data_IF_490164018783
#
_entry.id   IF_490164018783
#
_cell.length_a   1.000
_cell.length_b   1.000
_cell.length_c   1.000
_cell.angle_alpha   90.00
_cell.angle_beta   90.00
_cell.angle_gamma   90.00
#
_symmetry.space_group_name_H-M   'P 1'
#
loop_
_entity.id
_entity.type
_entity.pdbx_description
1 polymer ?
#
# COMPACT_ATOMS: atom_id res chain seq x y z
N UNK A 1 -16.83 -32.22 23.43
CA UNK A 1 -17.92 -33.65 22.95
C UNK A 1 -19.05 -32.97 23.57
N UNK A 2 -19.27 -32.00 22.78
CA UNK A 2 -20.70 -31.30 22.51
C UNK A 2 -21.58 -30.70 21.46
N UNK A 3 -21.05 -31.40 20.21
CA UNK A 3 -21.80 -31.03 19.01
C UNK A 3 -22.52 -32.09 18.55
N UNK A 4 -22.63 -33.19 19.54
CA UNK A 4 -23.69 -34.36 19.16
C UNK A 4 -24.99 -34.30 19.70
N UNK A 5 -25.35 -33.52 21.02
CA UNK A 5 -26.40 -32.92 21.58
C UNK A 5 -27.50 -31.75 20.64
N UNK A 6 -26.91 -31.72 19.51
CA UNK A 6 -28.04 -31.01 18.59
C UNK A 6 -28.81 -31.67 18.03
N UNK A 7 -28.37 -33.22 17.95
CA UNK A 7 -30.08 -33.99 17.54
C UNK A 7 -30.85 -34.15 18.46
N UNK A 8 -31.29 -33.75 20.01
CA UNK A 8 -32.26 -33.83 20.42
C UNK A 8 -32.73 -32.28 20.67
N UNK A 9 -32.61 -31.66 19.74
CA UNK A 9 -33.44 -30.25 19.72
C UNK A 9 -35.26 -30.96 18.96
N UNK A 10 -36.23 -29.87 19.83
CA UNK A 10 -37.55 -30.03 19.21
C UNK A 10 -36.96 -29.75 17.23
N UNK A 11 -38.14 -30.31 17.14
CA UNK A 11 -38.46 -29.98 15.41
C UNK A 11 -37.89 -28.96 14.75
N UNK A 12 -38.89 -27.56 15.52
CA UNK A 12 -38.52 -26.45 15.03
C UNK A 12 -37.17 -25.74 14.92
N UNK A 13 -36.25 -26.47 16.27
CA UNK A 13 -34.90 -25.61 15.92
C UNK A 13 -33.94 -26.79 15.17
N UNK A 14 -34.29 -27.85 14.41
CA UNK A 14 -34.15 -28.47 13.76
C UNK A 14 -34.25 -27.65 12.28
N UNK A 15 -35.09 -27.26 11.82
CA UNK A 15 -35.61 -26.41 10.96
C UNK A 15 -34.89 -24.80 11.14
N UNK A 16 -34.85 -24.32 11.97
CA UNK A 16 -34.49 -22.65 11.76
C UNK A 16 -32.71 -23.23 11.63
N UNK A 17 -31.87 -24.45 11.99
CA UNK A 17 -30.27 -24.77 12.21
C UNK A 17 -30.19 -24.62 10.73
N UNK A 18 -31.12 -25.92 10.02
CA UNK A 18 -31.20 -26.19 8.69
C UNK A 18 -30.81 -24.71 7.41
N UNK A 19 -31.85 -24.17 7.90
CA UNK A 19 -32.12 -22.28 7.40
C UNK A 19 -31.35 -21.80 7.27
N UNK A 20 -30.50 -21.68 8.30
CA UNK A 20 -29.86 -21.00 9.21
C UNK A 20 -28.15 -21.75 8.40
N UNK A 21 -27.33 -22.80 8.46
CA UNK A 21 -26.55 -23.39 7.84
C UNK A 21 -26.91 -23.33 6.03
N UNK A 22 -27.49 -23.27 5.78
CA UNK A 22 -28.22 -23.45 4.14
C UNK A 22 -27.87 -21.34 3.88
N UNK A 23 -27.58 -20.46 4.63
CA UNK A 23 -27.66 -19.18 4.29
C UNK A 23 -26.13 -19.08 4.42
N UNK A 24 -25.45 -19.39 5.61
CA UNK A 24 -24.51 -19.28 6.21
C UNK A 24 -23.29 -19.62 5.53
N UNK A 25 -23.50 -20.92 5.00
CA UNK A 25 -22.49 -21.92 3.89
C UNK A 25 -21.87 -20.98 2.53
N UNK A 26 -22.63 -20.69 2.59
CA UNK A 26 -22.81 -19.83 0.72
C UNK A 26 -22.11 -18.40 1.01
N UNK A 27 -22.91 -18.08 1.90
CA UNK A 27 -22.36 -15.91 2.45
C UNK A 27 -21.13 -16.36 3.12
N UNK A 28 -20.36 -17.24 4.36
CA UNK A 28 -19.12 -17.22 4.53
C UNK A 28 -18.08 -17.83 3.29
N UNK A 29 -18.41 -18.47 2.39
CA UNK A 29 -17.38 -18.97 1.04
C UNK A 29 -17.13 -17.66 0.63
N UNK A 30 -18.10 -16.99 -0.33
CA UNK A 30 -18.33 -16.00 -1.33
C UNK A 30 -17.76 -14.49 -0.23
N UNK A 31 -17.62 -14.80 0.95
CA UNK A 31 -16.84 -13.53 2.14
C UNK A 31 -15.46 -13.83 1.82
N UNK A 32 -15.19 -14.80 1.99
CA UNK A 32 -13.47 -15.15 1.83
C UNK A 32 -13.19 -15.52 0.58
N UNK A 33 -13.56 -15.56 -0.42
CA UNK A 33 -13.13 -15.39 -1.79
C UNK A 33 -13.36 -14.17 -2.03
N UNK A 34 -14.41 -13.37 -1.54
CA UNK A 34 -14.07 -11.37 -1.87
C UNK A 34 -12.82 -10.97 -0.92
N UNK A 35 -13.04 -11.10 0.08
CA UNK A 35 -11.66 -11.09 1.02
C UNK A 35 -10.48 -11.26 0.21
N UNK A 36 -9.92 -12.76 0.15
CA UNK A 36 -8.45 -12.89 -0.55
C UNK A 36 -8.54 -11.59 -2.21
N UNK A 37 -9.40 -11.88 -2.68
CA UNK A 37 -9.44 -11.15 -4.12
C UNK A 37 -9.66 -9.61 -3.78
N UNK A 38 -9.89 -9.17 -2.88
CA UNK A 38 -9.72 -7.51 -2.29
C UNK A 38 -8.01 -7.49 -1.50
N UNK A 39 -7.54 -8.70 -0.86
CA UNK A 39 -6.48 -8.14 -0.33
C UNK A 39 -5.70 -8.51 -1.30
N UNK A 40 -5.42 -9.61 -2.68
CA UNK A 40 -4.34 -8.99 -3.08
C UNK A 40 -4.52 -8.67 -4.29
N UNK A 41 -5.58 -7.91 -4.67
CA UNK A 41 -5.43 -6.79 -5.55
C UNK A 41 -5.05 -5.58 -4.70
N UNK A 42 -5.05 -5.34 -3.57
CA UNK A 42 -4.74 -4.32 -2.91
C UNK A 42 -3.08 -4.55 -2.82
N UNK A 43 -2.67 -5.36 -2.30
CA UNK A 43 -1.14 -5.82 -2.21
C UNK A 43 -0.64 -5.72 -4.05
N UNK A 44 -0.99 -6.06 -4.89
CA UNK A 44 -0.77 -5.91 -6.64
C UNK A 44 -0.44 -4.17 -6.43
N UNK A 45 -1.64 -3.44 -6.15
CA UNK A 45 -1.95 -1.97 -6.46
C UNK A 45 -0.70 -1.44 -5.38
N UNK A 46 -0.59 -2.07 -4.24
CA UNK A 46 0.50 -1.14 -3.53
C UNK A 46 1.76 -1.49 -4.36
N UNK A 47 2.11 -2.64 -4.45
CA UNK A 47 3.34 -2.77 -5.08
C UNK A 47 3.70 -1.67 -6.79
N UNK A 48 2.27 -1.90 -7.47
CA UNK A 48 2.33 -1.48 -8.46
C UNK A 48 2.57 0.25 -8.15
N UNK A 49 2.18 1.08 -7.21
CA UNK A 49 2.44 2.51 -7.07
C UNK A 49 3.56 2.47 -6.38
N UNK A 50 4.29 1.76 -5.21
CA UNK A 50 5.28 1.59 -4.87
C UNK A 50 6.79 1.79 -6.46
N UNK A 51 6.40 0.84 -7.43
CA UNK A 51 7.67 0.75 -8.32
C UNK A 51 7.31 2.44 -8.96
N UNK A 52 5.99 2.52 -9.50
CA UNK A 52 5.55 3.97 -10.13
C UNK A 52 6.01 5.03 -9.48
N UNK A 53 6.17 5.20 -8.39
CA UNK A 53 6.77 6.27 -7.46
C UNK A 53 8.12 6.05 -7.28
N UNK A 54 9.05 5.37 -7.50
CA UNK A 54 10.31 5.52 -7.98
C UNK A 54 10.42 5.45 -9.07
N UNK A 55 9.72 5.47 -10.16
CA UNK A 55 9.99 5.60 -11.75
C UNK A 55 9.98 7.05 -11.74
N UNK A 56 8.57 7.53 -11.35
CA UNK A 56 8.50 9.15 -11.10
C UNK A 56 9.98 9.60 -10.59
N UNK A 57 10.37 9.27 -9.49
CA UNK A 57 11.62 9.95 -8.93
C UNK A 57 12.43 9.77 -10.54
N UNK A 58 12.98 8.79 -10.85
CA UNK A 58 14.17 8.50 -11.91
C UNK A 58 14.00 9.64 -12.59
N UNK A 59 12.31 9.73 -13.58
CA UNK A 59 12.18 10.51 -14.60
C UNK A 59 12.98 12.11 -14.29
N UNK A 60 12.24 12.40 -12.67
CA UNK A 60 12.87 13.88 -12.38
C UNK A 60 14.32 14.15 -12.31
N UNK A 61 15.19 12.68 -11.97
CA UNK A 61 15.96 12.84 -11.81
C UNK A 61 17.22 12.74 -13.41
N UNK A 62 16.19 12.66 -14.23
CA UNK A 62 16.63 12.34 -15.41
C UNK A 62 16.25 13.67 -16.64
N UNK A 63 15.46 14.42 -16.34
CA UNK A 63 14.51 15.77 -16.72
C UNK A 63 15.97 16.53 -15.98
N UNK A 64 16.25 16.56 -14.67
CA UNK A 64 17.27 17.62 -14.29
C UNK A 64 18.78 17.49 -14.41
N UNK A 65 18.93 15.83 -14.84
CA UNK A 65 20.47 16.07 -15.24
C UNK A 65 20.63 16.04 -16.87
N UNK A 66 19.44 16.27 -17.58
CA UNK A 66 19.50 16.99 -19.00
C UNK A 66 19.64 18.94 -19.29
N UNK A 67 19.58 19.62 -17.92
CA UNK A 67 19.78 20.86 -17.38
C UNK A 67 21.69 20.84 -17.05
N UNK A 68 21.79 19.72 -16.39
CA UNK A 68 22.95 19.47 -16.22
C UNK A 68 23.77 19.57 -17.12
N UNK A 69 23.75 18.32 -18.18
CA UNK A 69 24.38 18.19 -19.39
C UNK A 69 24.41 19.46 -20.24
N UNK A 70 23.51 20.02 -20.54
CA UNK A 70 23.50 21.10 -21.29
C UNK A 70 24.40 22.34 -20.57
N UNK A 71 24.75 22.49 -18.94
CA UNK A 71 25.68 23.73 -18.19
C UNK A 71 24.62 24.79 -18.12
N UNK A 72 23.08 24.23 -17.89
CA UNK A 72 22.36 25.33 -17.46
C UNK A 72 21.57 25.24 -15.81
N UNK A 73 22.52 24.08 -15.70
CA UNK A 73 21.87 23.59 -14.06
C UNK A 73 23.36 23.01 -13.50
N UNK A 74 23.89 23.32 -11.92
CA UNK A 74 25.09 22.57 -11.48
C UNK A 74 24.86 20.85 -10.85
N UNK A 75 25.29 20.01 -10.58
CA UNK A 75 24.95 18.66 -10.32
C UNK A 75 24.45 19.09 -9.34
N UNK A 76 25.15 19.56 -8.18
CA UNK A 76 24.88 19.80 -6.53
C UNK A 76 23.32 20.21 -6.74
N UNK A 77 22.91 21.41 -7.58
CA UNK A 77 21.53 22.36 -7.38
C UNK A 77 20.67 21.07 -8.42
N UNK A 78 21.09 20.28 -8.74
CA UNK A 78 20.19 18.89 -9.48
C UNK A 78 19.67 18.46 -8.65
N UNK A 79 20.91 17.58 -7.94
CA UNK A 79 20.56 16.89 -6.62
C UNK A 79 19.59 17.18 -5.70
N UNK A 80 20.20 18.51 -5.25
CA UNK A 80 19.37 19.35 -4.11
C UNK A 80 17.89 19.54 -4.23
N UNK A 81 17.51 19.80 -5.60
CA UNK A 81 16.14 20.14 -6.16
C UNK A 81 15.64 18.96 -6.28
N UNK A 82 16.02 17.62 -6.37
CA UNK A 82 15.44 16.07 -6.58
C UNK A 82 15.21 15.92 -4.72
N UNK A 83 16.31 16.02 -4.06
CA UNK A 83 15.88 15.89 -2.61
C UNK A 83 14.80 16.96 -1.98
N UNK A 84 14.92 17.52 -2.24
CA UNK A 84 13.42 18.81 -2.12
C UNK A 84 12.22 18.82 -2.57
N UNK A 85 12.18 18.20 -3.88
CA UNK A 85 11.24 17.51 -4.40
C UNK A 85 10.38 16.16 -3.70
N UNK A 86 10.96 15.16 -3.08
CA UNK A 86 10.91 14.22 -2.59
C UNK A 86 10.77 13.78 -1.23
N UNK A 87 11.28 14.77 -0.39
CA UNK A 87 12.01 14.66 1.36
C UNK A 87 11.40 16.03 1.75
N UNK A 88 11.13 17.23 0.82
CA UNK A 88 11.34 18.72 1.41
C UNK A 88 12.23 19.12 1.51
N UNK A 89 12.40 20.46 2.26
CA UNK A 89 13.77 21.22 2.47
C UNK A 89 14.16 20.75 3.79
N UNK A 90 15.64 21.00 3.72
CA UNK A 90 16.21 20.88 4.85
C UNK A 90 15.81 21.27 6.28
N UNK A 91 15.89 21.10 7.30
CA UNK A 91 15.72 21.17 8.64
C UNK A 91 16.71 21.97 9.15
N UNK A 92 16.53 22.60 10.18
CA UNK A 92 18.16 23.85 10.93
C UNK A 92 18.66 22.81 11.46
N UNK A 93 18.08 21.40 11.81
CA UNK A 93 19.24 20.52 12.63
C UNK A 93 19.96 19.70 11.93
N UNK A 94 19.42 19.50 10.39
CA UNK A 94 20.48 19.20 9.14
C UNK A 94 19.42 17.71 8.82
N UNK A 95 18.41 17.39 9.09
CA UNK A 95 17.43 16.10 8.93
C UNK A 95 16.46 16.79 7.91
N UNK A 96 15.83 16.05 7.06
CA UNK A 96 14.60 15.95 6.27
C UNK A 96 13.81 15.33 6.77
N UNK A 97 12.19 16.32 6.52
CA UNK A 97 10.80 15.89 7.16
C UNK A 97 10.74 14.83 5.99
N UNK A 98 9.85 14.24 6.48
CA UNK A 98 9.10 12.86 5.37
C UNK A 98 8.19 13.50 4.79
N UNK A 99 7.68 13.82 3.27
CA UNK A 99 7.13 14.06 2.58
C UNK A 99 5.62 13.66 2.68
N UNK A 100 4.63 14.50 3.60
CA UNK A 100 3.27 13.96 3.47
C UNK A 100 2.25 13.39 2.33
N UNK A 101 3.08 13.93 1.51
CA UNK A 101 2.18 13.71 0.14
C UNK A 101 2.82 12.54 -0.82
N UNK A 102 3.80 12.43 -0.46
CA UNK A 102 4.54 11.09 -0.79
C UNK A 102 4.89 9.91 0.43
N UNK A 103 3.43 9.91 1.11
CA UNK A 103 3.17 8.66 2.49
C UNK A 103 2.59 7.53 1.67
N UNK A 104 3.95 6.19 1.90
CA UNK A 104 3.49 5.23 0.74
C UNK A 104 2.74 3.99 2.24
N UNK A 105 2.06 4.74 2.98
CA UNK A 105 1.40 4.08 4.14
C UNK A 105 2.63 4.41 5.81
N UNK A 106 1.97 3.68 6.95
CA UNK A 106 2.39 3.14 8.01
C UNK A 106 4.26 3.81 8.14
N UNK A 107 4.81 2.72 7.54
CA UNK A 107 5.89 2.38 7.17
C UNK A 107 6.36 2.40 5.85
N UNK A 108 5.86 3.27 4.80
CA UNK A 108 6.53 3.33 3.31
C UNK A 108 6.76 5.00 3.26
N UNK A 109 8.18 4.82 3.01
CA UNK A 109 8.56 6.26 2.66
C UNK A 109 9.70 6.18 1.57
N UNK A 110 9.79 7.29 0.85
CA UNK A 110 11.03 7.31 -0.25
C UNK A 110 12.62 7.76 0.65
N UNK A 111 13.82 7.28 0.22
CA UNK A 111 15.02 7.56 0.67
C UNK A 111 15.91 7.26 -0.28
N UNK A 112 17.29 8.14 0.47
CA UNK A 112 18.27 8.25 -1.13
C UNK A 112 19.40 7.58 -0.24
N UNK A 113 19.58 6.57 -1.28
CA UNK A 113 20.88 5.37 -0.41
C UNK A 113 22.25 6.17 -0.50
N UNK A 114 22.61 7.00 -1.63
CA UNK A 114 24.32 7.45 -1.83
C UNK A 114 23.91 9.52 -1.69
N UNK A 115 24.84 10.20 -1.14
CA UNK A 115 24.82 11.26 -0.93
C UNK A 115 26.23 11.98 -2.29
#
# INVERSE_FOLDING_TARGET
MKLFNFFSSTIKMKLITISFLLLSIPLIITGTFAYQKSKTGLDDLGATNLKNSVEMTIMLIESLNKEVEKGDLSLEDAQENVKVSILGEKNTDGTRPLNPNLELGKNGYIFVLNQ
#
